data_IF_802802810286
#
_entry.id   IF_802802810286
#
_cell.length_a   1.000
_cell.length_b   1.000
_cell.length_c   1.000
_cell.angle_alpha   90.00
_cell.angle_beta   90.00
_cell.angle_gamma   90.00
#
_symmetry.space_group_name_H-M   'P 1'
#
loop_
_entity.id
_entity.type
_entity.pdbx_description
1 polymer ?
#
# COMPACT_ATOMS: atom_id res chain seq x y z
N UNK A 1 -13.51 10.10 -1.03
CA UNK A 1 -12.27 9.13 -0.72
C UNK A 1 -12.13 7.89 -1.18
N UNK A 2 -11.65 7.42 -2.44
CA UNK A 2 -11.05 5.34 -1.60
C UNK A 2 -10.28 5.64 -1.55
N UNK A 3 -9.94 5.10 0.38
CA UNK A 3 -8.71 4.51 1.16
C UNK A 3 -7.62 3.70 -0.15
N UNK A 4 -6.56 3.91 0.10
CA UNK A 4 -5.99 2.84 -0.32
C UNK A 4 -6.64 1.41 0.83
N UNK A 5 -7.09 0.59 -0.05
CA UNK A 5 -7.45 -0.74 0.53
C UNK A 5 -6.02 -1.82 1.20
N UNK A 6 -5.86 -2.59 2.20
CA UNK A 6 -5.11 -3.74 2.30
C UNK A 6 -5.31 -4.88 1.26
N UNK A 7 -4.27 -5.11 0.71
CA UNK A 7 -4.42 -6.32 -0.47
C UNK A 7 -4.44 -7.18 0.56
N UNK A 8 -5.71 -7.96 0.55
CA UNK A 8 -5.83 -9.52 1.22
C UNK A 8 -4.29 -10.49 0.69
N UNK A 9 -4.33 -10.67 -0.19
CA UNK A 9 -2.92 -11.37 -0.82
C UNK A 9 -1.63 -11.20 -0.54
N UNK A 10 -1.54 -9.88 -0.14
CA UNK A 10 -0.05 -9.47 0.71
C UNK A 10 0.05 -10.42 1.69
N UNK A 11 1.44 -10.75 1.03
CA UNK A 11 2.27 -11.73 2.34
C UNK A 11 2.93 -11.37 3.17
N UNK A 12 2.81 -10.75 4.29
CA UNK A 12 3.79 -10.73 5.71
C UNK A 12 4.33 -11.46 6.45
N UNK A 13 5.52 -11.26 7.13
CA UNK A 13 6.31 -12.39 7.83
C UNK A 13 5.30 -11.63 8.95
N UNK A 14 4.97 -12.55 9.80
CA UNK A 14 4.07 -12.81 11.28
C UNK A 14 4.82 -11.57 11.81
N UNK A 15 5.69 -11.22 12.40
CA UNK A 15 6.41 -10.34 12.96
C UNK A 15 6.71 -8.87 12.72
N UNK A 16 6.03 -8.70 11.37
CA UNK A 16 5.16 -7.33 11.25
C UNK A 16 4.08 -7.26 11.07
N UNK A 17 3.15 -8.31 11.18
CA UNK A 17 1.92 -8.02 11.41
C UNK A 17 2.25 -7.47 12.55
N UNK A 18 2.67 -8.31 13.82
CA UNK A 18 2.66 -8.25 15.26
C UNK A 18 3.29 -6.90 15.67
N UNK A 19 3.74 -6.16 14.77
CA UNK A 19 4.17 -5.30 15.36
C UNK A 19 3.05 -4.16 15.13
N UNK A 20 2.34 -4.27 14.54
CA UNK A 20 1.30 -3.53 13.96
C UNK A 20 0.18 -3.57 14.80
N UNK A 21 -0.04 -5.04 14.95
CA UNK A 21 -1.46 -5.73 15.76
C UNK A 21 -1.29 -5.89 16.71
N UNK A 22 -0.34 -5.59 17.59
CA UNK A 22 0.54 -6.35 18.94
C UNK A 22 -0.91 -7.07 20.01
N UNK A 23 -1.91 -5.71 20.33
CA UNK A 23 -3.02 -5.96 21.43
C UNK A 23 -4.00 -7.44 20.33
N UNK A 24 -3.82 -7.12 18.88
CA UNK A 24 -4.63 -8.25 18.50
C UNK A 24 -4.29 -9.97 18.56
N UNK A 25 -2.42 -9.99 18.91
CA UNK A 25 -1.54 -10.76 19.03
C UNK A 25 -1.97 -11.43 20.17
N UNK A 26 -2.25 -10.58 21.51
CA UNK A 26 -1.88 -10.32 22.73
C UNK A 26 -3.47 -11.17 22.73
N UNK A 27 -4.36 -10.79 22.41
CA UNK A 27 -5.79 -11.22 22.50
C UNK A 27 -6.03 -13.18 21.94
N UNK A 28 -5.00 -13.25 20.81
CA UNK A 28 -5.45 -14.43 19.99
C UNK A 28 -4.19 -15.28 20.30
N UNK A 29 -3.36 -15.79 21.41
CA UNK A 29 -2.04 -16.63 21.21
C UNK A 29 -2.10 -17.45 19.87
N UNK A 30 -2.92 -17.71 19.10
CA UNK A 30 -3.23 -18.67 18.27
C UNK A 30 -2.61 -18.17 16.62
N UNK A 31 -2.98 -16.90 16.46
CA UNK A 31 -2.98 -16.03 15.68
C UNK A 31 -1.71 -16.23 14.85
N UNK A 32 -0.61 -15.91 15.21
CA UNK A 32 0.89 -16.77 14.85
C UNK A 32 0.58 -17.87 14.05
N UNK A 33 0.14 -19.06 14.61
CA UNK A 33 0.10 -20.15 13.97
C UNK A 33 -0.52 -20.34 12.65
N UNK A 34 -1.61 -19.52 12.97
CA UNK A 34 -2.80 -19.73 11.93
C UNK A 34 -2.35 -18.34 10.41
N UNK A 35 -1.70 -17.53 10.84
CA UNK A 35 -1.07 -16.42 9.99
C UNK A 35 0.08 -17.23 9.33
N UNK A 36 0.91 -18.14 9.67
CA UNK A 36 1.99 -19.06 9.25
C UNK A 36 1.04 -20.17 7.96
N UNK A 37 0.27 -20.71 8.89
CA UNK A 37 -0.57 -21.38 8.54
C UNK A 37 -1.32 -21.40 6.67
N UNK A 38 -1.51 -20.29 6.71
CA UNK A 38 -2.06 -19.12 5.33
C UNK A 38 -0.90 -18.60 4.63
N UNK A 39 0.31 -19.11 5.42
CA UNK A 39 1.47 -18.41 4.57
C UNK A 39 1.63 -16.99 4.25
N UNK A 40 1.57 -16.40 5.63
CA UNK A 40 1.81 -14.78 6.13
C UNK A 40 0.78 -13.97 5.60
N UNK A 41 -0.24 -14.78 4.69
CA UNK A 41 -1.57 -13.82 4.25
C UNK A 41 -1.92 -13.06 5.89
N UNK A 42 -2.89 -11.92 5.50
CA UNK A 42 -3.62 -11.43 6.46
C UNK A 42 -5.37 -11.85 6.98
N UNK A 43 -5.22 -12.67 7.94
CA UNK A 43 -6.24 -13.06 7.89
C UNK A 43 -7.52 -12.34 7.97
N UNK A 44 -8.65 -12.39 7.34
CA UNK A 44 -10.28 -11.84 7.09
C UNK A 44 -10.08 -11.02 8.94
N UNK A 45 -10.01 -12.45 10.21
CA UNK A 45 -10.63 -11.83 11.11
C UNK A 45 -9.69 -11.17 11.78
N UNK A 46 -8.69 -10.78 11.53
CA UNK A 46 -7.47 -9.82 12.17
C UNK A 46 -7.59 -8.52 11.23
N UNK A 47 -7.91 -8.58 9.81
CA UNK A 47 -8.59 -7.67 9.07
C UNK A 47 -9.37 -6.37 9.64
N UNK A 48 -10.63 -7.04 10.16
CA UNK A 48 -11.58 -6.61 10.57
C UNK A 48 -11.35 -5.76 12.06
N UNK A 49 -10.31 -6.52 12.43
CA UNK A 49 -10.04 -5.91 13.68
C UNK A 49 -8.71 -4.49 13.80
N UNK A 50 -8.18 -4.52 12.72
CA UNK A 50 -6.76 -3.20 11.89
C UNK A 50 -7.68 -2.24 12.13
N UNK A 51 -7.20 -1.53 13.42
CA UNK A 51 -7.21 0.19 13.00
C UNK A 51 -7.36 0.81 11.59
N UNK A 52 -8.16 1.93 11.50
CA UNK A 52 -7.30 3.02 10.36
C UNK A 52 -5.88 3.30 10.12
N UNK A 53 -5.35 3.39 11.38
CA UNK A 53 -3.68 3.76 11.12
C UNK A 53 -2.77 2.45 11.03
N UNK A 54 -3.32 1.52 11.50
CA UNK A 54 -3.12 -0.05 11.28
C UNK A 54 -3.54 -0.72 9.75
N UNK A 55 -4.17 -0.11 9.30
CA UNK A 55 -4.23 -0.67 7.73
C UNK A 55 -3.25 0.16 7.04
N UNK A 56 -3.11 1.74 7.22
CA UNK A 56 -2.26 2.55 6.45
C UNK A 56 -1.29 2.22 6.42
N UNK A 57 -0.54 1.86 7.83
CA UNK A 57 1.27 1.56 7.91
C UNK A 57 0.90 -0.10 6.96
N UNK A 58 -0.08 -1.12 6.73
CA UNK A 58 0.96 -2.58 6.58
C UNK A 58 0.49 -1.89 4.91
N UNK A 59 -0.59 -1.40 4.37
CA UNK A 59 -0.66 -0.55 3.00
C UNK A 59 0.67 -0.14 2.92
N UNK A 60 1.38 1.06 3.68
CA UNK A 60 2.12 1.57 2.98
C UNK A 60 3.68 0.57 3.05
N UNK A 61 3.76 -0.49 4.00
CA UNK A 61 4.66 -1.31 4.19
C UNK A 61 4.63 -2.21 2.93
N UNK A 62 3.69 -2.74 2.22
CA UNK A 62 3.07 -3.59 0.98
C UNK A 62 3.92 -2.45 -0.53
N UNK A 63 3.63 -1.13 0.12
CA UNK A 63 4.05 -0.55 -1.43
C UNK A 63 5.39 0.02 -1.28
N UNK A 64 6.17 0.10 0.12
CA UNK A 64 7.28 -0.15 0.27
C UNK A 64 8.59 -1.36 -0.20
N UNK A 65 7.64 -2.82 0.61
CA UNK A 65 9.12 -3.80 -0.06
C UNK A 65 8.31 -4.64 -1.57
N UNK A 66 7.18 -3.91 -2.14
CA UNK A 66 7.04 -4.55 -3.24
C UNK A 66 6.76 -5.76 -3.38
N UNK A 67 6.36 -6.55 -2.61
CA UNK A 67 6.32 -7.70 -2.50
C UNK A 67 4.77 -8.10 -3.58
N UNK A 68 4.11 -7.68 -4.06
CA UNK A 68 3.40 -7.54 -5.31
C UNK A 68 3.31 -6.67 -6.15
N UNK A 69 3.68 -6.38 -7.28
CA UNK A 69 2.98 -4.99 -8.37
C UNK A 69 1.87 -5.29 -8.98
N UNK A 70 1.03 -5.10 -8.61
CA UNK A 70 -0.41 -5.32 -9.27
C UNK A 70 -0.73 -3.94 -9.55
N UNK A 71 -1.66 -3.58 -10.36
CA UNK A 71 -2.04 -2.02 -10.90
C UNK A 71 -2.21 -1.40 -9.73
N UNK A 72 -3.18 -1.53 -8.63
CA UNK A 72 -3.39 -1.19 -7.51
C UNK A 72 -2.29 -0.55 -6.45
N UNK A 73 -1.41 -1.79 -6.14
CA UNK A 73 0.04 -0.86 -5.59
C UNK A 73 0.28 -0.16 -6.53
N UNK A 74 0.73 -0.63 -7.30
CA UNK A 74 1.56 0.75 -8.82
C UNK A 74 0.16 1.90 -8.53
N UNK A 75 -0.90 1.87 -8.88
CA UNK A 75 -1.48 3.11 -8.29
C UNK A 75 -0.94 4.03 -7.14
N UNK A 76 -1.15 3.08 -6.18
CA UNK A 76 -1.11 3.57 -4.74
C UNK A 76 0.79 4.14 -4.40
N UNK A 77 1.20 3.48 -4.87
CA UNK A 77 3.09 4.13 -5.31
C UNK A 77 3.09 5.12 -5.80
N UNK A 78 1.89 5.15 -7.21
CA UNK A 78 2.46 6.59 -7.42
C UNK A 78 1.65 7.71 -6.59
N UNK A 79 0.36 7.43 -6.65
CA UNK A 79 -0.55 8.21 -5.36
C UNK A 79 0.65 9.10 -4.03
N UNK A 80 1.35 7.96 -3.36
CA UNK A 80 2.16 8.22 -2.34
C UNK A 80 3.64 9.00 -2.73
N UNK A 81 3.92 8.91 -3.42
CA UNK A 81 4.90 9.13 -4.84
C UNK A 81 5.02 10.93 -4.61
N UNK A 82 3.40 11.26 -5.59
CA UNK A 82 3.03 12.61 -5.26
C UNK A 82 2.81 13.42 -4.50
N UNK A 83 1.83 12.99 -3.14
CA UNK A 83 2.39 13.75 -1.80
C UNK A 83 3.87 13.37 -1.58
N UNK A 84 4.36 12.34 -0.95
CA UNK A 84 5.64 12.78 -0.33
C UNK A 84 6.54 13.87 -1.00
N UNK A 85 6.73 14.00 -2.21
CA UNK A 85 7.19 15.12 -3.38
C UNK A 85 6.73 16.45 -3.50
N UNK A 86 5.60 16.44 -2.79
CA UNK A 86 4.61 17.40 -2.94
C UNK A 86 4.68 17.87 -4.45
N UNK A 87 4.63 17.09 -5.35
CA UNK A 87 4.53 17.35 -6.73
C UNK A 87 3.44 15.79 -7.58
N UNK A 88 2.88 16.59 -9.04
CA UNK A 88 1.82 15.84 -9.92
C UNK A 88 3.17 14.76 -10.10
N UNK A 89 2.52 13.56 -10.28
CA UNK A 89 3.00 12.37 -11.09
C UNK A 89 2.10 11.97 -12.14
N UNK A 90 3.01 11.49 -13.46
CA UNK A 90 2.31 11.36 -14.77
C UNK A 90 2.98 10.33 -14.69
N UNK A 91 2.21 8.99 -14.92
CA UNK A 91 1.98 7.62 -15.55
C UNK A 91 1.93 7.41 -16.82
N UNK A 92 2.84 7.11 -18.02
CA UNK A 92 2.61 6.86 -18.84
C UNK A 92 2.70 5.11 -18.88
N UNK A 93 1.79 4.70 -19.84
CA UNK A 93 1.46 3.49 -20.07
C UNK A 93 2.17 3.03 -21.57
N UNK A 94 2.68 1.77 -21.42
CA UNK A 94 2.83 1.16 -23.31
C UNK A 94 2.29 1.32 -24.13
N UNK A 95 1.13 1.38 -24.13
CA UNK A 95 -0.38 1.72 -25.15
C UNK A 95 0.05 3.39 -24.92
N UNK A 96 0.72 4.17 -24.91
CA UNK A 96 0.45 5.47 -24.83
C UNK A 96 -0.35 6.21 -23.79
N UNK A 97 -1.17 5.37 -23.21
CA UNK A 97 -2.52 6.07 -22.12
C UNK A 97 -1.56 6.44 -21.02
N UNK A 98 -2.16 7.61 -20.07
CA UNK A 98 -1.42 7.86 -19.40
C UNK A 98 -2.17 8.58 -17.68
N UNK A 99 -2.18 8.48 -16.43
CA UNK A 99 -2.81 8.48 -15.42
C UNK A 99 -2.16 9.75 -14.73
N UNK A 100 -2.67 10.74 -14.43
CA UNK A 100 -2.43 11.63 -13.10
C UNK A 100 -2.39 11.51 -11.98
N UNK A 101 -1.17 11.66 -11.34
CA UNK A 101 -1.55 11.85 -9.78
C UNK A 101 -1.21 12.92 -8.68
N UNK A 102 -2.00 13.63 -8.53
CA UNK A 102 -2.07 15.40 -7.68
C UNK A 102 -1.17 14.94 -6.43
N UNK A 103 -0.31 15.61 -6.05
CA UNK A 103 0.75 16.17 -5.20
C UNK A 103 -0.27 16.21 -3.84
N UNK A 104 -1.51 16.34 -3.76
CA UNK A 104 -2.11 16.80 -2.39
C UNK A 104 -3.43 17.67 -2.82
N UNK A 105 -3.70 18.61 -1.72
CA UNK A 105 -4.49 19.82 -1.98
C UNK A 105 -3.52 20.78 -3.27
N UNK A 106 -4.28 21.64 -3.91
CA UNK A 106 -3.15 22.71 -4.28
C UNK A 106 -2.74 23.69 -3.63
N UNK A 107 -3.25 24.05 -2.27
CA UNK A 107 -2.12 24.52 -1.44
C UNK A 107 -1.06 23.59 -0.79
N UNK A 108 -0.71 22.51 -1.06
CA UNK A 108 0.14 21.36 -0.73
C UNK A 108 0.88 21.09 -1.54
N UNK A 109 0.82 21.69 -2.94
CA UNK A 109 1.36 21.42 -4.25
C UNK A 109 2.73 22.31 -4.30
N UNK A 110 3.96 21.93 -4.41
CA UNK A 110 5.23 22.88 -4.18
C UNK A 110 5.49 22.89 -6.12
N UNK A 111 6.51 24.55 -6.15
CA UNK A 111 6.40 25.13 -7.49
C UNK A 111 7.07 24.63 -8.44
N UNK A 112 7.60 23.27 -8.14
CA UNK A 112 8.09 22.18 -8.81
C UNK A 112 7.57 21.78 -10.12
N UNK A 113 8.16 21.03 -11.34
CA UNK A 113 7.19 20.62 -12.57
C UNK A 113 7.30 19.30 -12.08
N UNK A 114 6.24 18.95 -12.41
CA UNK A 114 5.22 17.23 -11.93
C UNK A 114 6.70 16.46 -12.87
N UNK A 115 6.47 14.89 -12.33
CA UNK A 115 7.46 14.21 -12.58
C UNK A 115 6.69 13.03 -13.43
N UNK A 116 6.95 12.72 -14.16
CA UNK A 116 6.92 11.84 -15.65
C UNK A 116 7.41 10.48 -16.17
N UNK A 117 6.55 9.31 -15.51
CA UNK A 117 7.46 7.90 -15.23
C UNK A 117 7.03 6.91 -16.35
N UNK A 118 7.04 6.27 -17.42
CA UNK A 118 6.88 5.13 -17.92
C UNK A 118 7.30 3.94 -17.58
N UNK A 119 5.95 3.08 -17.45
CA UNK A 119 5.74 1.99 -17.04
C UNK A 119 6.23 0.94 -18.11
N UNK A 120 6.66 -0.01 -17.66
CA UNK A 120 7.24 -1.36 -18.89
C UNK A 120 6.91 -2.27 -18.33
N UNK A 121 6.03 -3.26 -19.12
CA UNK A 121 5.93 -4.47 -18.44
C UNK A 121 4.63 -4.70 -17.41
N UNK A 122 3.53 -5.56 -17.04
CA UNK A 122 2.58 -5.52 -15.89
C UNK A 122 1.28 -6.29 -16.66
N UNK A 123 1.33 -7.33 -17.69
CA UNK A 123 0.25 -8.11 -18.10
C UNK A 123 0.14 -8.95 -17.31
#
# INVERSE_FOLDING_TARGET
>A
MRGLELDRQAVFHVEELEAVASEAFARHPDLRARIRAVGGRVPDELSRQLTARQTQTLVTRTLLTARRWEQDTAAGAARLAARSTRRGLIVVEEDGSHEYYAAGRPDESGTGPDAIVYRRGGS
#
